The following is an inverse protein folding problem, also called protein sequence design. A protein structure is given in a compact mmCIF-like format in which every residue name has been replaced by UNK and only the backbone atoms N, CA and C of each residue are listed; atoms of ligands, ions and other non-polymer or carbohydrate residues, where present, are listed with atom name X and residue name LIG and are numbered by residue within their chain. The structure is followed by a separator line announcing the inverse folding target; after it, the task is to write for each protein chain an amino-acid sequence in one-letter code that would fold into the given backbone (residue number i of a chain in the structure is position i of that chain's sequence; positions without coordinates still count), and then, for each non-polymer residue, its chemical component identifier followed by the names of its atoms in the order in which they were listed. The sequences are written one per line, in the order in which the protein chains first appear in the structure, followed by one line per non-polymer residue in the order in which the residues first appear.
data_IF_874687630273
#
_entry.id   IF_874687630273
#
_cell.length_a   1.000
_cell.length_b   1.000
_cell.length_c   1.000
_cell.angle_alpha   90.00
_cell.angle_beta   90.00
_cell.angle_gamma   90.00
#
_symmetry.space_group_name_H-M   'P 1'
#
loop_
_entity.id
_entity.type
_entity.pdbx_description
1 polymer ?
#
# COMPACT_ATOMS: atom_id res chain seq x y z
N UNK A 1 -22.28 -54.03 -3.25
CA UNK A 1 -22.33 -52.43 -4.49
C UNK A 1 -22.83 -50.87 -3.49
N UNK A 2 -23.16 -50.75 -1.84
CA UNK A 2 -23.18 -49.68 -1.85
C UNK A 2 -22.15 -49.09 -0.93
N UNK A 3 -21.09 -49.55 -1.40
CA UNK A 3 -19.87 -49.23 -0.66
C UNK A 3 -19.00 -47.79 -2.06
N UNK A 4 -19.11 -49.10 -2.88
CA UNK A 4 -18.60 -47.67 -4.62
C UNK A 4 -18.71 -46.64 -4.32
N UNK A 5 -20.20 -46.32 -4.06
CA UNK A 5 -21.07 -44.90 -4.11
C UNK A 5 -20.43 -43.90 -2.86
N UNK A 6 -19.88 -44.36 -2.04
CA UNK A 6 -19.78 -43.91 -0.82
C UNK A 6 -18.41 -43.41 -1.17
N UNK A 7 -17.30 -44.18 -1.53
CA UNK A 7 -16.06 -43.80 -1.98
C UNK A 7 -16.05 -42.46 -2.40
N UNK A 8 -16.47 -42.69 -4.24
CA UNK A 8 -16.77 -41.96 -4.97
C UNK A 8 -17.17 -40.29 -4.68
N UNK A 9 -18.20 -40.88 -3.62
CA UNK A 9 -18.74 -39.31 -3.25
C UNK A 9 -17.74 -38.56 -2.72
N UNK A 10 -17.07 -39.49 -1.47
CA UNK A 10 -15.83 -38.46 -0.34
C UNK A 10 -14.70 -38.26 -1.20
N UNK A 11 -14.11 -39.18 -2.22
CA UNK A 11 -13.11 -39.00 -3.13
C UNK A 11 -13.25 -37.47 -4.09
N UNK A 12 -14.82 -37.29 -4.51
CA UNK A 12 -15.13 -36.37 -5.17
C UNK A 12 -14.93 -34.85 -4.51
N UNK A 13 -15.58 -34.97 -3.43
CA UNK A 13 -15.52 -34.48 -1.89
C UNK A 13 -14.03 -33.90 -1.67
N UNK A 14 -13.33 -34.49 -1.69
CA UNK A 14 -11.95 -34.58 -1.15
C UNK A 14 -10.83 -33.52 -2.04
N UNK A 15 -11.23 -34.18 -3.72
CA UNK A 15 -10.80 -33.38 -4.55
C UNK A 15 -11.91 -32.01 -4.87
N UNK A 16 -12.69 -31.64 -4.69
CA UNK A 16 -13.24 -30.40 -4.75
C UNK A 16 -12.68 -29.82 -3.73
N UNK A 17 -12.63 -29.68 -2.78
CA UNK A 17 -12.36 -28.83 -1.32
C UNK A 17 -10.88 -28.82 -1.69
N UNK A 18 -10.13 -29.93 -1.90
CA UNK A 18 -8.47 -29.70 -2.20
C UNK A 18 -7.73 -28.88 -3.68
N UNK A 19 -8.97 -28.92 -4.36
CA UNK A 19 -8.77 -27.86 -6.08
C UNK A 19 -9.35 -26.59 -5.39
N UNK A 20 -10.20 -26.16 -4.39
CA UNK A 20 -10.70 -25.08 -4.16
C UNK A 20 -9.86 -24.70 -3.13
N UNK A 21 -9.43 -25.28 -2.27
CA UNK A 21 -7.97 -24.40 -1.54
C UNK A 21 -6.69 -24.21 -1.91
N UNK A 22 -6.22 -25.04 -2.92
CA UNK A 22 -5.52 -24.74 -3.71
C UNK A 22 -6.15 -23.58 -4.73
N UNK A 23 -6.79 -23.44 -5.56
CA UNK A 23 -7.34 -23.05 -6.55
C UNK A 23 -7.60 -21.40 -5.91
N UNK A 24 -8.13 -21.44 -4.69
CA UNK A 24 -8.90 -19.98 -4.25
C UNK A 24 -7.83 -18.63 -4.06
N UNK A 25 -6.80 -19.07 -3.57
CA UNK A 25 -5.95 -17.87 -3.36
C UNK A 25 -5.36 -17.10 -4.30
N UNK A 26 -4.84 -18.05 -5.85
CA UNK A 26 -4.82 -17.44 -7.20
C UNK A 26 -6.03 -16.73 -7.37
N UNK A 27 -7.04 -16.91 -7.47
CA UNK A 27 -8.33 -15.87 -7.82
C UNK A 27 -9.07 -15.00 -6.86
N UNK A 28 -8.47 -15.26 -5.39
CA UNK A 28 -8.42 -14.36 -4.45
C UNK A 28 -7.86 -12.95 -4.92
N UNK A 29 -6.87 -12.88 -5.54
CA UNK A 29 -6.14 -11.26 -5.66
C UNK A 29 -5.62 -11.32 -7.15
N UNK A 30 -5.84 -10.21 -7.63
CA UNK A 30 -5.63 -9.53 -9.20
C UNK A 30 -4.21 -8.52 -8.71
N UNK A 31 -3.67 -8.69 -10.08
CA UNK A 31 -2.50 -7.49 -10.00
C UNK A 31 -2.89 -6.34 -10.97
N UNK A 32 -2.82 -5.11 -10.24
CA UNK A 32 -2.99 -3.85 -10.48
C UNK A 32 -2.20 -3.35 -10.91
N UNK A 33 -1.62 -2.05 -11.91
CA UNK A 33 -0.60 -1.76 -12.28
C UNK A 33 -0.45 -0.14 -11.23
N UNK A 34 0.27 0.57 -11.24
CA UNK A 34 0.38 1.59 -10.97
C UNK A 34 -0.12 2.63 -12.21
N UNK A 35 -0.48 3.74 -11.69
CA UNK A 35 -1.44 4.44 -13.10
C UNK A 35 -0.08 5.17 -13.54
N UNK A 36 0.81 5.57 -12.73
CA UNK A 36 2.28 6.07 -13.45
C UNK A 36 3.49 5.11 -12.91
N UNK A 37 4.46 5.48 -13.92
CA UNK A 37 5.85 4.39 -13.73
C UNK A 37 6.63 5.22 -12.65
N UNK A 38 6.42 5.38 -11.45
CA UNK A 38 7.01 6.36 -10.69
C UNK A 38 8.64 5.87 -9.64
N UNK A 39 9.64 6.49 -9.66
CA UNK A 39 10.57 6.15 -9.28
C UNK A 39 10.76 7.02 -7.91
N UNK A 40 10.80 6.17 -6.39
CA UNK A 40 10.84 7.23 -5.14
C UNK A 40 12.75 7.50 -5.37
N UNK A 41 13.58 6.57 -6.01
CA UNK A 41 14.72 6.52 -6.19
C UNK A 41 15.31 7.62 -6.80
N UNK A 42 15.09 8.24 -7.62
CA UNK A 42 15.38 9.41 -9.06
C UNK A 42 14.98 10.46 -8.29
N UNK A 43 13.85 10.40 -7.38
CA UNK A 43 13.31 11.97 -6.82
C UNK A 43 14.31 12.25 -5.50
N UNK A 44 14.85 10.48 -4.97
CA UNK A 44 15.66 10.80 -3.84
C UNK A 44 16.95 11.40 -4.31
N UNK A 45 17.51 10.58 -5.26
CA UNK A 45 19.13 10.58 -5.73
C UNK A 45 19.16 11.83 -7.22
N UNK A 46 18.26 12.42 -7.51
CA UNK A 46 18.58 13.03 -8.69
C UNK A 46 18.00 14.99 -8.24
N UNK A 47 17.07 14.75 -7.44
CA UNK A 47 15.52 15.92 -7.71
C UNK A 47 16.45 16.25 -5.77
N UNK A 48 16.93 15.31 -5.45
CA UNK A 48 16.99 15.68 -3.68
C UNK A 48 15.92 15.80 -3.00
N UNK A 49 14.95 15.26 -3.37
CA UNK A 49 13.70 15.29 -2.28
C UNK A 49 13.72 14.29 -1.01
N UNK A 50 13.08 14.84 -0.03
CA UNK A 50 12.92 14.07 1.06
C UNK A 50 11.36 13.86 1.27
N UNK A 51 11.07 12.81 2.27
CA UNK A 51 9.54 11.89 2.28
C UNK A 51 8.80 13.15 2.95
N UNK A 52 9.14 13.98 3.23
CA UNK A 52 7.93 15.28 3.68
C UNK A 52 7.91 16.66 2.55
N UNK A 53 9.00 16.21 1.86
CA UNK A 53 8.36 17.29 0.37
C UNK A 53 7.52 16.95 -0.53
N UNK A 54 6.96 15.84 -0.12
CA UNK A 54 5.73 14.94 -1.13
C UNK A 54 4.59 14.63 -0.20
N UNK A 55 4.73 13.67 0.84
CA UNK A 55 4.19 13.25 1.97
C UNK A 55 3.93 14.21 3.31
N UNK A 56 3.36 15.14 3.51
CA UNK A 56 3.19 16.30 4.17
C UNK A 56 2.27 16.05 5.20
N UNK A 57 2.47 17.60 6.42
CA UNK A 57 1.26 17.16 7.58
C UNK A 57 0.56 18.53 6.67
N UNK A 58 -1.05 18.01 6.98
CA UNK A 58 -1.23 19.81 6.84
C UNK A 58 -1.51 20.63 8.19
N UNK A 59 -1.77 21.87 8.00
CA UNK A 59 -2.09 22.77 9.44
C UNK A 59 -2.89 22.12 10.63
N UNK A 60 -3.64 21.30 10.22
CA UNK A 60 -4.64 20.74 11.12
C UNK A 60 -3.95 19.26 11.49
N UNK A 61 -3.13 18.94 10.54
CA UNK A 61 -2.23 17.42 11.80
C UNK A 61 -2.33 16.84 11.07
N UNK A 62 -3.46 16.68 10.00
CA UNK A 62 -4.08 15.59 9.50
C UNK A 62 -2.81 15.36 8.18
N UNK A 63 -2.47 13.72 7.86
CA UNK A 63 -1.50 13.47 6.95
C UNK A 63 -1.92 13.56 5.33
N UNK A 64 -1.39 14.71 4.38
CA UNK A 64 -1.90 14.30 2.92
C UNK A 64 -1.63 12.93 2.11
N UNK A 65 -0.74 11.54 3.05
CA UNK A 65 -0.82 10.36 2.22
C UNK A 65 -0.06 10.93 0.76
N UNK A 66 -0.80 10.56 -0.19
CA UNK A 66 -0.67 10.33 -1.42
C UNK A 66 -0.32 11.55 -2.20
N UNK A 67 0.66 12.31 -2.31
CA UNK A 67 0.04 13.75 -2.66
C UNK A 67 -0.22 14.06 -4.33
N UNK A 68 -1.11 14.95 -4.04
CA UNK A 68 -1.90 15.53 -5.59
C UNK A 68 -1.30 15.70 -6.65
N UNK A 69 -1.90 15.71 -7.51
CA UNK A 69 -0.98 16.06 -8.99
C UNK A 69 -0.45 17.63 -9.01
N UNK A 70 -1.17 18.53 -8.41
CA UNK A 70 -0.36 20.08 -7.75
C UNK A 70 0.87 20.12 -7.82
N UNK A 71 0.58 19.07 -6.47
CA UNK A 71 2.29 18.60 -5.87
C UNK A 71 3.57 18.30 -7.25
N UNK A 72 3.33 17.15 -7.75
CA UNK A 72 3.99 16.93 -9.06
C UNK A 72 3.82 18.13 -10.41
N UNK A 73 3.25 18.48 -10.62
CA UNK A 73 3.08 19.94 -11.46
C UNK A 73 4.04 21.31 -11.42
N UNK A 74 4.49 21.41 -9.79
CA UNK A 74 5.16 22.03 -9.29
C UNK A 74 6.45 21.81 -10.12
N UNK A 75 7.45 21.31 -10.15
CA UNK A 75 8.62 20.39 -11.25
C UNK A 75 7.92 20.52 -12.55
N UNK A 76 7.05 19.47 -12.49
CA UNK A 76 6.77 18.99 -14.09
C UNK A 76 5.89 19.19 -14.88
N UNK A 77 5.34 20.80 -14.58
CA UNK A 77 4.85 21.65 -15.64
C UNK A 77 5.19 21.25 -17.29
N UNK A 78 6.93 21.43 -16.89
CA UNK A 78 7.61 20.58 -18.26
C UNK A 78 8.50 19.60 -18.14
N UNK A 79 8.77 19.22 -18.99
CA UNK A 79 9.98 17.37 -18.64
C UNK A 79 11.22 18.44 -18.17
N UNK A 80 11.53 17.54 -17.15
CA UNK A 80 12.65 18.22 -16.44
C UNK A 80 14.03 17.04 -16.92
N UNK A 81 13.29 15.60 -17.29
CA UNK A 81 14.13 14.80 -18.11
C UNK A 81 14.10 14.23 -19.57
N UNK A 82 14.43 13.36 -20.19
CA UNK A 82 14.24 12.42 -21.42
C UNK A 82 13.47 11.13 -21.30
N UNK A 83 13.15 10.56 -20.07
CA UNK A 83 12.24 9.49 -19.81
C UNK A 83 11.08 9.92 -20.12
N UNK A 84 10.69 8.01 -21.12
CA UNK A 84 9.44 7.98 -22.04
C UNK A 84 8.21 8.07 -20.32
N UNK A 85 8.94 7.24 -19.43
CA UNK A 85 8.01 7.12 -18.19
C UNK A 85 7.22 8.81 -17.94
N UNK A 86 8.63 9.94 -17.86
CA UNK A 86 7.97 11.33 -17.40
C UNK A 86 7.30 11.97 -18.63
N UNK A 87 7.34 11.49 -19.93
CA UNK A 87 6.57 12.34 -20.99
C UNK A 87 5.18 11.46 -20.65
N UNK A 88 5.09 10.36 -20.68
CA UNK A 88 4.00 9.65 -20.27
C UNK A 88 2.86 10.44 -19.48
N UNK A 89 3.78 10.65 -17.93
CA UNK A 89 3.01 11.53 -16.89
C UNK A 89 2.33 12.10 -17.34
N UNK A 90 3.49 13.68 -18.22
CA UNK A 90 2.90 14.79 -18.53
C UNK A 90 2.04 14.81 -19.30
N UNK A 91 1.75 13.88 -20.56
CA UNK A 91 0.92 13.70 -21.56
C UNK A 91 -0.94 13.03 -21.29
N UNK A 92 -0.56 12.44 -20.20
CA UNK A 92 -1.45 11.55 -19.71
C UNK A 92 -2.28 12.21 -18.24
N UNK A 93 -1.43 13.04 -17.81
CA UNK A 93 -2.07 13.54 -16.62
C UNK A 93 -1.66 14.67 -16.03
N UNK A 94 -0.64 15.50 -16.10
CA UNK A 94 0.05 17.05 -16.56
C UNK A 94 -0.75 18.10 -16.81
N UNK A 95 -0.91 17.89 -18.30
CA UNK A 95 -1.55 18.36 -19.55
C UNK A 95 -3.01 18.19 -19.65
N UNK A 96 -3.73 17.30 -19.21
CA UNK A 96 -5.00 17.40 -18.67
C UNK A 96 -5.59 17.55 -17.32
N UNK A 97 -5.18 17.93 -16.64
CA UNK A 97 -4.98 17.90 -14.86
C UNK A 97 -6.05 16.54 -14.67
N UNK A 98 -5.86 15.79 -14.78
CA UNK A 98 -6.03 14.71 -14.39
C UNK A 98 -5.46 14.18 -13.24
N UNK A 99 -5.88 14.06 -11.76
CA UNK A 99 -5.73 12.94 -10.86
C UNK A 99 -5.49 11.51 -11.11
N UNK A 100 -4.33 10.93 -11.25
CA UNK A 100 -3.48 9.46 -11.12
C UNK A 100 -4.53 9.01 -10.06
N UNK A 101 -5.27 7.60 -10.54
CA UNK A 101 -5.56 6.96 -9.01
C UNK A 101 -4.75 6.01 -8.96
N UNK A 102 -4.04 6.11 -7.82
CA UNK A 102 -2.97 5.66 -6.73
C UNK A 102 -3.52 4.56 -6.36
N UNK A 103 -3.12 2.99 -6.18
CA UNK A 103 -3.49 1.62 -5.92
C UNK A 103 -2.78 2.11 -4.82
N UNK A 104 -3.29 2.73 -2.87
CA UNK A 104 -2.64 2.49 -1.77
C UNK A 104 -2.36 1.66 -1.42
N UNK A 105 -1.12 1.20 -0.88
CA UNK A 105 -0.38 -0.08 -0.84
C UNK A 105 -0.73 -0.06 0.66
N UNK A 106 -0.60 0.99 1.89
CA UNK A 106 -0.77 1.03 3.07
C UNK A 106 -2.21 1.57 3.51
N UNK A 107 -3.35 1.37 2.70
CA UNK A 107 -4.51 1.86 3.28
C UNK A 107 -4.83 1.13 4.62
N UNK A 108 -5.32 1.92 6.02
CA UNK A 108 -5.71 1.01 7.07
C UNK A 108 -7.02 0.68 6.71
N UNK A 109 -7.52 -0.12 7.38
CA UNK A 109 -9.12 -0.56 7.59
C UNK A 109 -9.47 0.48 8.32
N UNK A 110 -11.02 0.85 7.75
CA UNK A 110 -11.86 1.92 8.42
C UNK A 110 -12.10 1.73 10.27
N UNK A 111 -12.22 0.37 10.23
CA UNK A 111 -11.90 0.26 11.90
C UNK A 111 -10.89 0.53 13.09
N UNK A 112 -10.03 0.78 11.95
CA UNK A 112 -8.24 0.89 12.16
C UNK A 112 -7.99 2.64 12.73
N UNK A 113 -7.75 2.90 14.29
CA UNK A 113 -7.38 4.07 14.83
C UNK A 113 -5.70 4.12 14.10
N UNK A 114 -5.59 5.02 13.33
CA UNK A 114 -3.95 5.31 12.87
C UNK A 114 -3.76 6.30 12.88
N UNK A 115 -2.54 6.92 13.71
CA UNK A 115 -2.30 8.39 13.19
C UNK A 115 -0.64 8.65 13.05
N UNK A 116 -0.61 9.33 11.50
CA UNK A 116 0.81 9.97 11.69
C UNK A 116 1.58 10.82 12.58
N UNK A 117 0.58 11.55 12.43
CA UNK A 117 1.00 12.98 13.51
C UNK A 117 1.42 12.46 14.75
N UNK A 118 0.89 11.51 15.80
CA UNK A 118 1.37 11.04 16.78
C UNK A 118 2.94 9.70 16.61
N UNK A 119 2.63 9.26 15.40
CA UNK A 119 3.92 8.18 15.58
C UNK A 119 5.14 9.34 14.98
N UNK A 120 5.26 10.06 13.88
CA UNK A 120 6.46 10.82 13.29
C UNK A 120 6.63 12.17 14.66
N UNK A 121 5.29 12.35 14.55
CA UNK A 121 5.91 13.87 15.33
C UNK A 121 6.21 14.27 16.80
N UNK A 122 5.26 13.32 17.72
CA UNK A 122 5.75 12.82 18.87
C UNK A 122 6.31 11.58 19.15
N UNK A 123 5.86 10.45 18.52
CA UNK A 123 7.09 9.49 18.72
C UNK A 123 8.67 9.44 17.94
N UNK A 124 8.66 10.20 17.40
CA UNK A 124 9.79 10.90 16.48
C UNK A 124 10.39 9.39 15.53
N UNK A 125 9.38 8.65 15.53
CA UNK A 125 9.71 7.55 14.69
C UNK A 125 9.88 8.02 12.84
N UNK A 126 10.72 7.51 12.53
CA UNK A 126 11.28 7.39 11.01
C UNK A 126 10.22 6.43 9.78
N UNK A 127 10.44 7.15 8.78
CA UNK A 127 9.27 6.60 8.07
C UNK A 127 9.41 5.29 7.97
N UNK A 128 11.11 5.07 7.49
CA UNK A 128 10.99 3.57 7.42
C UNK A 128 10.70 2.33 8.18
N UNK A 129 10.81 3.05 9.68
CA UNK A 129 10.46 2.07 10.62
C UNK A 129 9.16 1.41 10.70
N UNK A 130 8.32 1.67 9.44
CA UNK A 130 6.77 1.04 9.07
C UNK A 130 6.76 0.87 7.52
N UNK A 131 7.43 1.79 7.18
CA UNK A 131 7.39 1.75 5.56
C UNK A 131 8.69 1.16 5.02
N UNK A 132 9.88 0.37 5.97
CA UNK A 132 11.28 0.00 5.06
C UNK A 132 11.35 0.59 4.25
N UNK A 133 12.65 0.19 3.09
CA UNK A 133 12.82 0.75 1.71
C UNK A 133 12.02 1.29 0.83
N UNK A 134 10.57 1.18 0.93
CA UNK A 134 9.83 2.13 0.00
C UNK A 134 10.09 3.54 -0.85
N UNK A 135 11.00 4.54 0.13
CA UNK A 135 11.17 5.39 -0.71
C UNK A 135 12.42 5.30 -1.26
N UNK A 136 13.18 4.27 -1.57
CA UNK A 136 14.44 4.15 -2.06
C UNK A 136 14.11 2.92 -3.63
N UNK A 137 12.93 3.08 -3.26
CA UNK A 137 12.14 1.80 -4.69
C UNK A 137 12.67 2.58 -5.97
N UNK A 138 13.07 2.07 -7.30
CA UNK A 138 13.26 2.30 -8.62
C UNK A 138 11.73 2.85 -9.36
N UNK A 139 11.12 1.90 -8.69
CA UNK A 139 9.36 1.34 -9.49
C UNK A 139 8.74 1.41 -8.21
N UNK A 140 8.01 1.58 -8.36
CA UNK A 140 6.32 1.39 -7.76
C UNK A 140 6.04 -0.40 -8.42
N UNK A 141 5.67 -0.87 -7.10
CA UNK A 141 5.58 -3.24 -7.36
C UNK A 141 3.56 -2.19 -8.06
N UNK A 142 3.00 -3.29 -8.50
CA UNK A 142 1.93 -3.80 -9.38
C UNK A 142 0.83 -3.71 -7.59
N UNK A 143 -0.30 -3.25 -7.66
CA UNK A 143 -1.00 -4.01 -6.50
C UNK A 143 -1.50 -4.76 -6.58
N UNK A 144 -1.34 -5.89 -5.67
CA UNK A 144 -2.21 -7.06 -5.26
C UNK A 144 -3.44 -6.77 -4.85
N UNK A 145 -3.99 -7.00 -4.88
CA UNK A 145 -5.90 -6.48 -4.63
C UNK A 145 -6.64 -7.77 -4.90
N UNK A 146 -6.96 -7.65 -3.16
CA UNK A 146 -8.34 -8.90 -2.91
C UNK A 146 -9.34 -8.38 -3.68
N UNK A 147 -9.96 -9.34 -4.50
CA UNK A 147 -11.36 -9.36 -4.96
C UNK A 147 -12.41 -8.69 -4.01
N UNK A 148 -11.90 -9.41 -3.11
CA UNK A 148 -13.63 -9.28 -1.98
C UNK A 148 -13.66 -7.83 -1.29
N UNK A 149 -12.12 -8.01 -0.55
CA UNK A 149 -12.09 -6.58 0.48
C UNK A 149 -11.66 -4.93 -0.31
N UNK A 150 -11.01 -5.27 -1.65
CA UNK A 150 -10.16 -4.59 -2.27
C UNK A 150 -8.88 -3.59 -1.43
N UNK A 151 -8.43 -4.01 -0.58
CA UNK A 151 -6.91 -4.17 0.26
C UNK A 151 -5.91 -5.13 -0.73
N UNK A 152 -4.51 -3.82 -0.44
CA UNK A 152 -3.62 -5.01 -0.75
C UNK A 152 -3.28 -6.24 -0.25
N UNK A 153 -2.47 -7.29 -0.60
CA UNK A 153 -2.15 -8.22 -0.29
C UNK A 153 -1.08 -7.89 0.85
N UNK A 154 0.08 -6.79 0.28
CA UNK A 154 0.88 -6.36 0.83
C UNK A 154 0.90 -5.57 2.10
N UNK A 155 -0.19 -4.94 2.62
CA UNK A 155 -0.35 -3.82 3.48
C UNK A 155 0.04 -4.54 4.92
N UNK A 156 0.13 -5.92 4.77
CA UNK A 156 0.32 -7.19 5.98
C UNK A 156 1.88 -7.40 6.49
N UNK A 157 2.44 -6.55 5.39
CA UNK A 157 3.81 -6.71 5.85
C UNK A 157 4.14 -5.34 6.76
N UNK A 158 4.90 -6.07 7.75
CA UNK A 158 5.25 -5.01 8.79
C UNK A 158 4.14 -4.23 9.12
N UNK A 159 3.00 -4.37 9.18
CA UNK A 159 1.60 -3.48 9.59
C UNK A 159 0.48 -4.35 9.90
N UNK A 160 0.75 -5.36 10.50
CA UNK A 160 -0.10 -6.64 10.96
C UNK A 160 -0.02 -5.75 12.65
N UNK A 161 -1.39 -6.18 12.85
CA UNK A 161 -1.85 -5.74 14.35
C UNK A 161 -0.59 -6.47 15.47
N UNK A 162 0.00 -7.58 15.21
CA UNK A 162 0.80 -8.29 16.11
C UNK A 162 2.33 -7.24 15.95
N UNK A 163 2.46 -6.58 15.08
CA UNK A 163 3.64 -5.68 15.14
C UNK A 163 3.89 -4.64 15.39
N UNK A 164 2.28 -3.88 15.73
CA UNK A 164 1.65 -2.59 15.99
C UNK A 164 1.91 -2.71 18.20
N UNK A 165 1.12 -3.76 18.30
CA UNK A 165 1.35 -4.18 19.43
C UNK A 165 3.09 -4.62 20.11
N UNK A 166 3.82 -5.51 19.19
CA UNK A 166 4.90 -5.49 19.78
C UNK A 166 5.91 -4.64 19.45
N UNK A 167 5.68 -3.03 18.62
CA UNK A 167 6.23 -2.12 18.58
C UNK A 167 5.63 -1.13 20.19
N UNK A 168 4.65 -1.21 20.55
CA UNK A 168 3.96 -0.30 21.18
C UNK A 168 4.30 -1.26 22.84
N UNK A 169 4.64 -2.57 23.29
CA UNK A 169 5.12 -3.23 24.34
C UNK A 169 6.99 -3.01 24.20
N UNK A 170 7.55 -3.13 23.74
CA UNK A 170 8.84 -2.66 23.37
C UNK A 170 9.32 -1.06 24.00
N UNK A 171 7.80 -0.11 23.39
CA UNK A 171 8.11 0.89 24.06
C UNK A 171 7.46 1.48 25.05
N UNK A 172 7.35 -0.02 26.21
CA UNK A 172 6.50 0.21 27.92
C UNK A 172 4.93 1.05 27.32
N UNK A 173 4.69 1.18 26.26
CA UNK A 173 2.85 1.24 26.70
C UNK A 173 2.41 0.61 26.55
N UNK A 174 1.10 0.87 27.58
CA UNK A 174 -0.15 0.07 27.34
C UNK A 174 -1.20 0.23 26.23
N UNK A 175 -2.08 -1.08 25.77
CA UNK A 175 -3.19 -0.84 24.76
C UNK A 175 -4.15 -1.77 25.27
N UNK A 176 -4.82 -1.20 24.77
CA UNK A 176 -6.00 -2.11 24.91
C UNK A 176 -6.57 -2.32 23.37
N UNK A 177 -7.99 -3.12 23.23
CA UNK A 177 -8.08 -3.06 21.93
C UNK A 177 -8.90 -1.73 21.11
N UNK A 178 -9.32 -1.10 22.11
CA UNK A 178 -10.07 0.18 22.01
C UNK A 178 -9.23 1.34 21.55
N UNK A 179 -8.36 1.09 22.00
CA UNK A 179 -6.90 1.77 21.57
C UNK A 179 -6.43 2.25 20.04
N UNK A 180 -6.59 1.00 19.38
CA UNK A 180 -6.59 1.02 18.00
C UNK A 180 -7.73 0.45 16.79
N UNK A 181 -8.30 0.22 17.69
CA UNK A 181 -9.98 -0.35 16.75
C UNK A 181 -11.14 0.63 17.67
N UNK A 182 -11.76 0.87 16.87
CA UNK A 182 -13.76 1.58 16.46
C UNK A 182 -14.60 0.67 16.88
#
# INVERSE_FOLDING_TARGET
MKHRGKIAFFAGMLTALGAGWAGFPYTLYRSRPQPVDFSHKVHAEKAGSKCDDCHSFRADGSFTGIPTLDKCAGCHAAAMGSTTAEKNFIDNYITPQREPQWAAYARQPENVYFSHITHVNRGKLKCESCHAAHGSTGKLRPYQEDRISGYSRDIWRGKRMSDCVACHEQQGLEHSCLDCHK
#
